data_IF_526174217503
#
_entry.id   IF_526174217503
#
_cell.length_a   1.000
_cell.length_b   1.000
_cell.length_c   1.000
_cell.angle_alpha   90.00
_cell.angle_beta   90.00
_cell.angle_gamma   90.00
#
_symmetry.space_group_name_H-M   'P 1'
#
loop_
_entity.id
_entity.type
_entity.pdbx_description
1 polymer ?
#
# COMPACT_ATOMS: atom_id res chain seq x y z
N UNK A 1 38.46 26.20 35.24
CA UNK A 1 37.83 27.08 34.08
C UNK A 1 38.13 25.55 32.59
N UNK A 2 37.26 25.10 32.75
CA UNK A 2 36.31 24.97 32.17
C UNK A 2 36.44 25.76 30.72
N UNK A 3 37.09 24.73 29.65
CA UNK A 3 36.94 25.20 28.80
C UNK A 3 35.98 24.09 27.44
N UNK A 4 34.86 24.94 27.29
CA UNK A 4 34.07 24.10 26.72
C UNK A 4 34.36 23.92 25.03
N UNK A 5 34.61 22.45 24.53
CA UNK A 5 34.80 22.34 23.22
C UNK A 5 33.27 22.26 22.78
N UNK A 6 33.25 23.65 21.94
CA UNK A 6 32.01 23.66 21.13
C UNK A 6 31.78 22.50 20.12
N UNK A 7 31.02 21.59 20.24
CA UNK A 7 30.30 20.36 19.29
C UNK A 7 29.44 21.21 18.13
N UNK A 8 29.75 21.55 17.31
CA UNK A 8 28.58 22.49 16.67
C UNK A 8 27.96 21.36 15.90
N UNK A 9 26.93 20.73 16.43
CA UNK A 9 26.27 19.85 15.81
C UNK A 9 25.17 20.62 14.75
N UNK A 10 25.74 20.47 13.69
CA UNK A 10 25.00 20.43 12.00
C UNK A 10 23.58 20.20 11.97
N UNK A 11 22.47 21.19 12.70
CA UNK A 11 21.53 20.78 12.78
C UNK A 11 20.83 20.46 11.32
N UNK A 12 20.85 19.35 10.43
CA UNK A 12 20.23 19.03 9.12
C UNK A 12 18.82 19.10 9.28
N UNK A 13 17.90 20.31 9.29
CA UNK A 13 16.84 20.42 8.91
C UNK A 13 16.26 19.69 7.75
N UNK A 14 15.53 18.00 7.95
CA UNK A 14 15.38 17.39 6.83
C UNK A 14 13.92 18.17 6.30
N UNK A 15 13.65 18.57 5.55
CA UNK A 15 12.44 19.22 4.45
C UNK A 15 12.01 18.41 4.51
N UNK A 16 11.09 17.26 5.30
CA UNK A 16 10.16 16.66 4.99
C UNK A 16 8.98 16.96 3.87
N UNK A 17 9.75 16.39 2.46
CA UNK A 17 8.39 17.03 1.25
C UNK A 17 7.44 16.21 1.83
N UNK A 18 6.14 17.55 2.13
CA UNK A 18 4.82 16.24 2.02
C UNK A 18 4.95 16.04 0.82
N UNK A 19 4.42 14.92 0.39
CA UNK A 19 3.80 14.31 -0.62
C UNK A 19 2.50 14.62 -0.89
N UNK A 20 2.64 15.10 -2.34
CA UNK A 20 0.79 15.31 -2.48
C UNK A 20 -0.08 14.01 -3.58
N UNK A 21 -1.38 13.67 -3.33
CA UNK A 21 -1.98 13.03 -4.32
C UNK A 21 -3.26 13.33 -5.03
N UNK A 22 -3.48 13.38 -5.74
CA UNK A 22 -4.64 13.93 -6.41
C UNK A 22 -5.81 12.82 -6.96
N UNK A 23 -6.67 12.56 -6.66
CA UNK A 23 -8.05 11.93 -6.97
C UNK A 23 -9.21 12.16 -7.50
N UNK A 24 -9.82 12.41 -8.65
CA UNK A 24 -10.60 12.65 -9.52
C UNK A 24 -11.90 11.46 -8.75
N UNK A 25 -13.51 12.73 -9.11
CA UNK A 25 -14.52 12.07 -8.89
C UNK A 25 -15.30 11.66 -10.53
N UNK A 26 -15.26 10.76 -10.74
CA UNK A 26 -15.73 10.52 -12.36
C UNK A 26 -16.92 10.12 -12.25
N UNK A 27 -17.89 10.32 -13.22
CA UNK A 27 -19.45 9.86 -13.35
C UNK A 27 -19.00 8.82 -14.64
N UNK A 28 -17.73 8.34 -14.71
CA UNK A 28 -17.53 6.86 -15.95
C UNK A 28 -17.12 7.85 -17.13
N UNK A 29 -17.36 8.88 -17.34
CA UNK A 29 -17.42 9.92 -18.55
C UNK A 29 -16.37 11.00 -18.56
N UNK A 30 -16.39 11.50 -17.34
CA UNK A 30 -15.86 12.94 -16.84
C UNK A 30 -15.44 13.15 -15.50
N UNK A 31 -14.41 13.74 -15.14
CA UNK A 31 -13.98 13.97 -13.93
C UNK A 31 -15.32 15.57 -13.51
N UNK A 32 -15.59 15.23 -12.34
CA UNK A 32 -16.80 16.04 -11.93
C UNK A 32 -16.65 16.81 -10.28
N UNK A 33 -15.13 16.56 -9.80
CA UNK A 33 -14.72 16.88 -8.51
C UNK A 33 -13.24 16.16 -8.51
N UNK A 34 -12.25 17.36 -8.16
CA UNK A 34 -11.10 16.59 -7.59
C UNK A 34 -10.83 16.84 -6.16
N UNK A 35 -9.92 16.01 -5.59
CA UNK A 35 -10.03 16.03 -4.31
C UNK A 35 -8.31 15.72 -3.87
N UNK A 36 -7.45 16.60 -3.19
CA UNK A 36 -6.34 16.74 -3.24
C UNK A 36 -5.93 16.47 -1.46
N UNK A 37 -5.11 15.08 -1.43
CA UNK A 37 -4.14 15.05 0.17
C UNK A 37 -2.99 15.35 0.08
N UNK A 38 -2.41 15.54 1.04
CA UNK A 38 -0.80 15.50 1.57
C UNK A 38 -0.71 14.64 2.43
N UNK A 39 0.63 13.82 2.72
CA UNK A 39 1.12 13.24 3.86
C UNK A 39 2.23 13.38 3.72
N UNK A 40 2.85 12.28 4.84
CA UNK A 40 4.71 12.66 5.12
C UNK A 40 5.01 11.46 3.76
N UNK A 41 3.76 10.64 3.04
CA UNK A 41 4.33 10.07 1.90
C UNK A 41 2.94 9.87 0.76
N UNK A 42 3.36 9.44 0.03
CA UNK A 42 2.39 9.17 -1.33
C UNK A 42 0.93 8.98 -1.02
N UNK A 43 1.24 7.70 -0.43
CA UNK A 43 -0.05 6.69 -0.02
C UNK A 43 -1.11 7.63 1.60
N UNK A 44 -0.13 8.34 2.09
CA UNK A 44 -0.77 8.89 3.41
C UNK A 44 -1.88 10.21 2.74
N UNK A 45 -1.46 11.25 1.23
CA UNK A 45 -2.22 11.48 0.73
C UNK A 45 -2.89 11.05 -0.05
N UNK A 46 -2.91 9.96 -0.66
CA UNK A 46 -3.85 9.28 -1.77
C UNK A 46 -4.70 9.00 -0.16
N UNK A 47 -4.31 7.75 0.75
CA UNK A 47 -5.36 7.99 1.35
C UNK A 47 -6.95 8.95 1.99
N UNK A 48 -5.81 10.59 2.19
CA UNK A 48 -6.69 11.74 2.42
C UNK A 48 -7.71 12.16 1.22
N UNK A 49 -7.24 11.86 0.45
CA UNK A 49 -7.75 12.46 -0.95
C UNK A 49 -8.92 11.43 -1.35
N UNK A 50 -8.86 10.26 -0.99
CA UNK A 50 -9.98 9.21 -1.43
C UNK A 50 -10.92 9.42 -0.37
N UNK A 51 -10.54 9.59 0.83
CA UNK A 51 -11.94 9.44 2.03
C UNK A 51 -12.74 10.68 1.79
N UNK A 52 -11.54 11.62 1.10
CA UNK A 52 -12.53 12.84 1.21
C UNK A 52 -13.59 12.70 0.14
N UNK A 53 -12.94 12.52 -1.18
CA UNK A 53 -13.79 11.79 -2.05
C UNK A 53 -14.77 10.76 -2.11
N UNK A 54 -14.68 10.01 -0.81
CA UNK A 54 -15.99 8.52 -0.68
C UNK A 54 -16.87 9.47 -0.11
N UNK A 55 -16.10 10.02 1.04
CA UNK A 55 -17.41 11.03 2.16
C UNK A 55 -18.19 11.88 1.30
N UNK A 56 -17.38 12.85 0.22
CA UNK A 56 -18.70 13.44 -0.46
C UNK A 56 -19.80 12.65 -1.25
N UNK A 57 -18.75 11.37 -1.80
CA UNK A 57 -19.44 10.52 -2.71
C UNK A 57 -21.21 9.85 -2.09
N UNK A 58 -20.55 9.79 -0.95
CA UNK A 58 -21.85 9.31 -0.02
C UNK A 58 -23.13 10.16 0.69
N UNK A 59 -22.25 11.25 1.01
CA UNK A 59 -22.76 12.35 1.71
C UNK A 59 -23.96 13.10 0.21
N UNK A 60 -23.84 12.72 -0.65
CA UNK A 60 -24.90 13.46 -1.62
C UNK A 60 -25.39 12.34 -2.59
N UNK A 61 -26.83 12.38 -2.63
CA UNK A 61 -27.67 11.35 -3.34
C UNK A 61 -27.05 11.16 -4.62
N UNK A 62 -26.64 12.55 -5.33
CA UNK A 62 -26.37 12.98 -7.07
C UNK A 62 -24.93 11.72 -7.44
N UNK A 63 -24.35 11.92 -6.44
CA UNK A 63 -22.89 11.10 -6.33
C UNK A 63 -22.58 9.50 -6.09
N UNK A 64 -23.82 9.20 -5.75
CA UNK A 64 -23.68 7.56 -5.00
C UNK A 64 -23.13 6.54 -6.06
N UNK A 65 -23.16 7.19 -7.19
CA UNK A 65 -23.05 6.33 -8.43
C UNK A 65 -22.16 6.74 -9.19
N UNK A 66 -21.07 7.72 -8.65
CA UNK A 66 -19.84 7.92 -9.24
C UNK A 66 -18.89 7.13 -8.48
N UNK A 67 -17.17 7.22 -9.34
CA UNK A 67 -16.79 6.58 -8.69
C UNK A 67 -15.48 7.65 -8.76
N UNK A 68 -14.38 7.36 -7.37
CA UNK A 68 -13.53 8.03 -6.85
C UNK A 68 -12.21 6.90 -6.87
N UNK A 69 -11.05 7.89 -8.36
CA UNK A 69 -9.93 7.33 -8.81
C UNK A 69 -9.03 8.27 -8.75
N UNK A 70 -7.80 8.01 -8.48
CA UNK A 70 -6.50 8.58 -8.44
C UNK A 70 -6.40 9.11 -9.80
N UNK A 71 -6.30 10.34 -10.17
CA UNK A 71 -5.47 11.11 -11.11
C UNK A 71 -4.41 10.91 -11.45
N UNK A 72 -4.03 10.70 -11.95
CA UNK A 72 -3.16 10.79 -12.90
C UNK A 72 -2.36 11.68 -13.39
N UNK A 73 -0.98 11.86 -12.91
CA UNK A 73 -0.26 12.71 -14.00
C UNK A 73 0.30 12.41 -15.57
N UNK A 74 -0.64 11.97 -16.33
CA UNK A 74 0.01 12.31 -17.66
C UNK A 74 -0.21 13.69 -18.17
N UNK A 75 0.88 13.98 -18.87
CA UNK A 75 0.83 15.48 -19.83
C UNK A 75 1.01 15.24 -20.79
N UNK A 76 -0.60 14.85 -21.65
CA UNK A 76 -0.54 14.91 -22.86
C UNK A 76 -1.39 13.41 -23.34
N UNK A 77 -2.45 13.59 -23.98
CA UNK A 77 -3.19 13.08 -24.87
C UNK A 77 -3.53 11.61 -24.73
N UNK A 78 -5.40 11.42 -24.76
CA UNK A 78 -5.89 10.13 -25.00
C UNK A 78 -5.80 8.97 -24.35
N UNK A 79 -6.92 8.98 -23.42
CA UNK A 79 -7.57 7.31 -24.04
C UNK A 79 -6.63 6.00 -23.34
N UNK A 80 -5.86 6.11 -22.11
CA UNK A 80 -5.58 4.98 -21.69
C UNK A 80 -6.44 4.60 -20.82
N UNK A 81 -7.34 3.57 -20.76
CA UNK A 81 -7.37 2.67 -19.44
C UNK A 81 -6.99 2.70 -18.25
N UNK A 82 -6.73 2.63 -16.99
CA UNK A 82 -5.84 2.28 -15.76
C UNK A 82 -5.45 1.21 -16.47
N UNK A 83 -3.85 1.31 -16.48
CA UNK A 83 -3.91 -0.59 -16.29
C UNK A 83 -4.31 -0.67 -14.63
N UNK A 84 -5.62 -1.57 -15.23
CA UNK A 84 -6.39 -2.28 -14.09
C UNK A 84 -5.13 -2.79 -13.07
N UNK A 85 -4.96 -1.80 -11.79
CA UNK A 85 -3.80 -1.57 -10.83
C UNK A 85 -3.56 -3.16 -10.79
N UNK A 86 -2.35 -3.48 -11.43
CA UNK A 86 -2.06 -4.89 -11.93
C UNK A 86 -2.67 -5.82 -10.45
N UNK A 87 -3.35 -6.74 -10.58
CA UNK A 87 -3.27 -7.87 -8.99
C UNK A 87 -2.40 -7.94 -8.78
N UNK A 88 -1.39 -7.18 -7.44
CA UNK A 88 0.25 -7.56 -7.49
C UNK A 88 -0.44 -8.77 -6.42
N UNK A 89 0.71 -9.85 -6.97
CA UNK A 89 1.08 -10.97 -6.41
C UNK A 89 2.19 -10.47 -5.09
N UNK A 90 1.80 -12.10 -4.33
CA UNK A 90 2.95 -11.94 -3.39
C UNK A 90 3.27 -13.53 -2.94
N UNK A 91 3.92 -13.89 -2.90
CA UNK A 91 4.37 -15.15 -2.30
C UNK A 91 5.19 -15.44 -1.44
N UNK A 92 4.75 -16.51 0.05
CA UNK A 92 5.40 -17.27 0.47
C UNK A 92 5.64 -18.32 0.84
N UNK A 93 6.92 -19.03 1.04
CA UNK A 93 7.46 -20.33 1.18
C UNK A 93 7.21 -20.75 2.76
N UNK A 94 6.86 -21.67 3.00
CA UNK A 94 6.70 -22.22 4.41
C UNK A 94 8.31 -23.32 4.29
N UNK A 95 9.15 -22.72 4.73
CA UNK A 95 10.25 -23.55 4.82
C UNK A 95 10.46 -24.66 6.40
N UNK A 96 11.58 -25.89 6.08
CA UNK A 96 11.97 -26.45 7.20
C UNK A 96 13.25 -25.65 7.76
N UNK A 97 13.77 -26.18 9.00
CA UNK A 97 14.91 -26.23 9.23
C UNK A 97 16.33 -26.01 8.62
N UNK A 98 16.00 -27.05 7.13
CA UNK A 98 17.19 -27.18 6.65
C UNK A 98 17.16 -26.20 5.51
N UNK A 99 15.90 -25.39 5.45
CA UNK A 99 15.63 -24.72 4.19
C UNK A 99 14.83 -25.30 3.16
N UNK A 100 14.75 -26.63 3.04
CA UNK A 100 13.38 -27.38 2.01
C UNK A 100 12.21 -26.63 2.25
N UNK A 101 11.71 -26.31 0.96
CA UNK A 101 10.07 -25.43 0.48
C UNK A 101 9.20 -26.83 0.92
N UNK A 102 8.34 -26.44 1.99
CA UNK A 102 7.42 -27.41 2.36
C UNK A 102 5.88 -27.13 1.16
N UNK A 103 6.17 -25.91 1.23
CA UNK A 103 4.61 -25.26 0.76
C UNK A 103 4.76 -23.69 0.38
N UNK A 104 4.14 -23.32 -0.99
CA UNK A 104 3.81 -22.12 -1.50
C UNK A 104 2.54 -21.50 -0.97
N UNK A 105 2.35 -20.05 -0.80
CA UNK A 105 1.27 -19.78 -0.43
C UNK A 105 1.12 -18.63 -1.23
N UNK A 106 0.22 -18.53 -2.35
CA UNK A 106 -0.07 -17.13 -2.90
C UNK A 106 -1.36 -16.50 -2.74
N UNK A 107 -1.18 -15.10 -2.90
CA UNK A 107 -2.28 -14.63 -3.15
C UNK A 107 -1.97 -13.37 -3.62
N UNK A 108 -3.32 -12.79 -4.78
CA UNK A 108 -3.26 -11.71 -4.89
C UNK A 108 -4.19 -10.19 -4.28
N UNK A 109 -4.22 -9.41 -4.79
CA UNK A 109 -5.08 -8.16 -3.99
C UNK A 109 -4.28 -6.64 -4.97
N UNK A 110 -5.04 -6.00 -5.03
CA UNK A 110 -5.04 -4.58 -5.54
C UNK A 110 -4.09 -4.38 -4.71
N UNK A 111 -3.06 -4.07 -3.95
CA UNK A 111 -1.89 -3.79 -3.62
C UNK A 111 -0.86 -4.70 -2.67
N UNK A 112 -0.13 -5.02 -3.27
CA UNK A 112 0.70 -5.85 -2.68
C UNK A 112 1.12 -6.36 -1.12
N UNK A 113 1.33 -4.78 -0.54
CA UNK A 113 1.23 -5.11 0.40
C UNK A 113 0.06 -5.84 1.62
N UNK A 114 -1.49 -5.90 0.69
CA UNK A 114 -2.28 -6.91 1.36
C UNK A 114 -2.05 -8.17 0.57
N UNK A 115 -1.63 -8.15 -0.53
CA UNK A 115 -1.31 -9.80 -0.89
C UNK A 115 -0.45 -10.36 -0.21
N UNK A 116 0.55 -9.60 0.23
CA UNK A 116 1.61 -10.16 1.00
C UNK A 116 1.13 -10.33 2.51
N UNK A 117 0.33 -9.55 3.04
CA UNK A 117 -0.50 -9.72 4.66
C UNK A 117 -1.09 -11.08 4.53
N UNK A 118 -2.16 -11.23 3.43
CA UNK A 118 -2.76 -12.32 2.96
C UNK A 118 -1.96 -13.70 2.67
N UNK A 119 -1.09 -13.68 2.16
CA UNK A 119 -0.21 -14.98 1.54
C UNK A 119 0.58 -15.83 3.46
N UNK A 120 1.10 -14.22 3.89
CA UNK A 120 1.83 -14.76 5.26
C UNK A 120 0.94 -15.14 5.83
N UNK A 121 -0.45 -14.76 6.14
CA UNK A 121 -1.48 -14.96 7.18
C UNK A 121 -1.84 -16.62 6.46
N UNK A 122 -1.41 -16.96 5.72
CA UNK A 122 -1.97 -17.96 4.98
C UNK A 122 -0.87 -19.19 5.44
N UNK A 123 0.30 -18.85 5.25
CA UNK A 123 1.46 -19.52 5.72
C UNK A 123 1.98 -19.70 7.36
N UNK A 124 1.51 -18.67 8.06
CA UNK A 124 1.54 -18.67 9.67
C UNK A 124 0.45 -19.35 9.71
N UNK A 125 -0.79 -19.80 9.27
CA UNK A 125 -1.73 -20.07 9.70
C UNK A 125 -1.35 -21.77 9.16
N UNK A 126 -0.67 -22.21 7.98
CA UNK A 126 -0.08 -23.36 8.55
C UNK A 126 1.01 -24.23 9.09
N UNK A 127 1.73 -23.07 9.28
CA UNK A 127 3.13 -23.26 10.17
C UNK A 127 2.47 -23.78 11.45
N UNK A 128 1.32 -22.78 11.95
CA UNK A 128 0.73 -23.47 13.86
C UNK A 128 0.28 -24.62 13.95
N UNK A 129 -0.58 -24.70 12.44
CA UNK A 129 -1.12 -26.12 12.04
C UNK A 129 0.05 -27.05 12.40
N UNK A 130 0.83 -27.46 11.49
CA UNK A 130 1.86 -28.28 11.55
C UNK A 130 2.74 -28.32 13.19
N UNK A 131 3.10 -27.10 13.93
CA UNK A 131 3.56 -26.68 15.17
C UNK A 131 2.48 -27.64 15.84
N UNK A 132 1.33 -27.49 16.15
CA UNK A 132 0.79 -28.17 17.28
C UNK A 132 0.28 -29.89 16.49
N UNK A 133 0.91 -30.22 15.69
CA UNK A 133 1.22 -31.61 15.49
C UNK A 133 2.72 -31.93 15.44
N UNK A 134 3.68 -31.29 16.26
CA UNK A 134 4.72 -31.94 16.43
C UNK A 134 5.88 -31.64 15.60
N UNK A 135 5.59 -30.86 14.05
CA UNK A 135 6.39 -30.65 13.46
C UNK A 135 6.69 -29.13 13.55
N UNK A 136 8.18 -29.06 14.19
CA UNK A 136 8.65 -27.87 14.91
C UNK A 136 9.87 -27.28 13.57
N UNK A 137 10.19 -26.14 13.76
CA UNK A 137 11.26 -25.55 13.23
C UNK A 137 11.01 -25.04 12.09
N UNK A 138 9.70 -24.98 11.51
CA UNK A 138 9.25 -24.46 10.51
C UNK A 138 9.19 -22.55 10.37
N UNK A 139 9.46 -21.91 9.27
CA UNK A 139 9.36 -20.56 8.94
C UNK A 139 8.54 -20.55 7.87
N UNK A 140 8.20 -18.67 7.88
CA UNK A 140 7.48 -18.05 6.54
C UNK A 140 8.64 -17.84 5.96
N UNK A 141 8.72 -17.47 4.93
CA UNK A 141 9.98 -16.15 4.02
C UNK A 141 8.68 -15.80 3.19
N UNK A 142 9.18 -14.36 2.60
CA UNK A 142 8.66 -14.07 1.11
C UNK A 142 9.32 -14.52 0.09
N UNK A 143 8.97 -14.86 -1.20
CA UNK A 143 9.44 -15.21 -2.32
C UNK A 143 9.53 -14.36 -3.21
N UNK A 144 10.64 -13.56 -3.15
CA UNK A 144 10.97 -12.54 -4.52
C UNK A 144 10.71 -12.85 -5.74
#
# INVERSE_FOLDING_TARGET
MKLLLMAIALSYSFVSVADTCTVAMTNGYNNVRTYRGTGYGRNDACREALRDCNRDRISDYRYRNYRCETQRYNPGNGGGYPPNPGYESCTYKLQDRYGYSLRTFYATAYYRSQACADANNQCQNERNYRNSRGEYGLSCFESY
#
